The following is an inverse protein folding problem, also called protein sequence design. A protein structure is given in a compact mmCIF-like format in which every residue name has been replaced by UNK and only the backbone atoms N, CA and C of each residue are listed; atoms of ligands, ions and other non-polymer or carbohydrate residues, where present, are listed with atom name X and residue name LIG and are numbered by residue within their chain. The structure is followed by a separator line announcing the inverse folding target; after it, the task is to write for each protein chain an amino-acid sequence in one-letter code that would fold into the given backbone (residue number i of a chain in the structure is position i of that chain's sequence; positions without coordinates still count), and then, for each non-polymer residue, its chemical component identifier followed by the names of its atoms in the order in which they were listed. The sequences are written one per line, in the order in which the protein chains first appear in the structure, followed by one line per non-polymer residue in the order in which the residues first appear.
data_IF_242056358552
#
_entry.id   IF_242056358552
#
_cell.length_a   1.000
_cell.length_b   1.000
_cell.length_c   1.000
_cell.angle_alpha   90.00
_cell.angle_beta   90.00
_cell.angle_gamma   90.00
#
_symmetry.space_group_name_H-M   'P 1'
#
loop_
_entity.id
_entity.type
_entity.pdbx_description
1 polymer ?
#
# COMPACT_ATOMS: atom_id res chain seq x y z
N UNK A 1 7.32 -12.22 -19.34
CA UNK A 1 9.26 -11.96 -19.27
C UNK A 1 9.96 -12.85 -18.43
N UNK A 2 8.88 -12.39 -16.84
CA UNK A 2 9.11 -13.67 -16.21
C UNK A 2 8.73 -15.21 -16.17
N UNK A 3 7.46 -15.46 -16.77
CA UNK A 3 6.95 -16.40 -17.19
C UNK A 3 7.71 -16.92 -18.55
N UNK A 4 8.35 -16.75 -19.30
CA UNK A 4 9.05 -16.95 -20.47
C UNK A 4 10.63 -17.34 -19.98
N UNK A 5 10.41 -17.30 -18.52
CA UNK A 5 11.86 -18.19 -17.86
C UNK A 5 13.26 -16.45 -17.85
N UNK A 6 12.87 -15.84 -17.89
CA UNK A 6 13.84 -14.48 -17.61
C UNK A 6 13.82 -14.14 -15.80
N UNK A 7 15.01 -14.81 -15.47
CA UNK A 7 15.50 -14.85 -14.49
C UNK A 7 16.23 -13.41 -13.71
N UNK A 8 16.47 -12.77 -14.46
CA UNK A 8 16.84 -10.77 -14.53
C UNK A 8 15.89 -10.14 -14.09
N UNK A 9 14.88 -10.73 -14.55
CA UNK A 9 12.89 -9.68 -14.54
C UNK A 9 12.58 -10.57 -13.18
N UNK A 10 12.87 -11.30 -12.86
CA UNK A 10 12.36 -12.30 -11.87
C UNK A 10 12.91 -11.66 -10.37
N UNK A 11 14.21 -11.43 -10.89
CA UNK A 11 15.40 -11.19 -9.13
C UNK A 11 14.62 -9.75 -8.72
N UNK A 12 14.37 -8.84 -10.21
CA UNK A 12 14.33 -7.03 -9.88
C UNK A 12 12.63 -7.48 -9.43
N UNK A 13 11.65 -8.33 -9.48
CA UNK A 13 10.34 -8.11 -9.22
C UNK A 13 10.36 -8.54 -7.78
N UNK A 14 11.32 -9.55 -7.26
CA UNK A 14 11.38 -10.28 -6.07
C UNK A 14 11.88 -9.28 -5.11
N UNK A 15 12.80 -8.71 -5.60
CA UNK A 15 13.84 -7.39 -4.87
C UNK A 15 12.66 -6.26 -4.37
N UNK A 16 11.73 -5.74 -5.51
CA UNK A 16 10.69 -5.04 -4.86
C UNK A 16 9.79 -5.79 -4.39
N UNK A 17 9.36 -6.71 -4.45
CA UNK A 17 8.24 -7.20 -3.30
C UNK A 17 9.28 -7.12 -1.81
N UNK A 18 10.52 -7.28 -1.86
CA UNK A 18 11.41 -7.53 -0.64
C UNK A 18 11.74 -6.08 0.29
N UNK A 19 11.55 -5.18 -0.56
CA UNK A 19 11.58 -3.63 -0.20
C UNK A 19 10.65 -3.25 0.40
N UNK A 20 9.28 -3.89 -0.39
CA UNK A 20 7.72 -2.84 0.36
C UNK A 20 7.81 -3.58 1.46
N UNK A 21 7.80 -5.18 1.50
CA UNK A 21 8.00 -5.81 2.59
C UNK A 21 8.52 -5.35 4.19
N UNK A 22 10.43 -4.92 4.11
CA UNK A 22 11.10 -4.38 4.64
C UNK A 22 10.40 -3.10 4.95
N UNK A 23 9.44 -2.32 4.13
CA UNK A 23 9.18 -0.85 4.72
C UNK A 23 7.86 -1.09 5.86
N UNK A 24 7.11 -2.09 5.50
CA UNK A 24 5.92 -2.49 6.13
C UNK A 24 6.48 -2.93 7.57
N UNK A 25 7.71 -3.86 7.59
CA UNK A 25 8.36 -4.29 9.22
C UNK A 25 8.83 -3.07 9.76
N UNK A 26 9.58 -2.17 9.01
CA UNK A 26 10.36 -0.80 9.31
C UNK A 26 8.99 -0.20 10.58
N UNK A 27 7.59 0.28 9.94
CA UNK A 27 6.98 0.69 10.42
C UNK A 27 6.29 0.20 11.46
N UNK A 28 6.17 -1.35 11.27
CA UNK A 28 5.47 -1.65 12.46
C UNK A 28 6.16 -2.37 13.34
N UNK A 29 7.80 -1.65 13.12
CA UNK A 29 8.38 -1.44 14.70
C UNK A 29 8.11 -0.22 15.57
N UNK A 30 7.58 0.91 14.24
CA UNK A 30 7.16 2.33 14.92
C UNK A 30 6.17 2.58 15.85
N UNK A 31 5.06 1.45 15.37
CA UNK A 31 4.18 1.19 15.95
C UNK A 31 4.31 -0.48 17.17
N UNK A 32 5.07 -0.11 17.86
CA UNK A 32 5.61 -1.11 18.42
C UNK A 32 5.36 -2.41 18.47
N UNK A 33 4.68 -3.01 17.11
CA UNK A 33 4.03 -4.45 16.90
C UNK A 33 2.56 -4.06 16.99
N UNK A 34 1.53 -3.16 17.56
CA UNK A 34 0.84 -2.66 17.83
C UNK A 34 0.06 -2.50 16.37
N UNK A 35 0.13 -3.75 15.48
CA UNK A 35 -0.48 -3.51 14.46
C UNK A 35 -1.76 -4.37 14.00
N UNK A 36 -3.08 -3.38 14.01
CA UNK A 36 -4.39 -4.09 13.81
C UNK A 36 -4.53 -4.31 12.35
N UNK A 37 -3.98 -3.77 11.22
CA UNK A 37 -4.21 -3.88 9.81
C UNK A 37 -3.15 -4.01 9.17
N UNK A 38 -2.57 -4.22 8.22
CA UNK A 38 -1.59 -3.94 7.12
C UNK A 38 -2.78 -3.59 5.55
N UNK A 39 -2.82 -2.47 5.43
CA UNK A 39 -3.52 -2.36 4.24
C UNK A 39 -2.66 -2.08 2.68
N UNK A 40 -2.84 -2.92 2.21
CA UNK A 40 -2.21 -3.07 0.61
C UNK A 40 -3.06 -2.22 -0.38
N UNK A 41 -2.55 -0.58 -0.75
CA UNK A 41 -3.48 -0.14 -1.85
C UNK A 41 -2.80 0.34 -3.35
N UNK A 42 -3.31 1.11 -4.28
CA UNK A 42 -2.46 1.58 -5.41
C UNK A 42 -2.39 0.37 -6.46
N UNK A 43 -2.18 0.85 -7.68
CA UNK A 43 -1.93 0.22 -8.80
C UNK A 43 -1.64 -1.18 -8.59
N UNK A 44 -0.26 -1.58 -7.76
CA UNK A 44 0.31 -2.71 -7.65
C UNK A 44 -0.76 -3.51 -6.94
N UNK A 45 -1.26 -3.08 -5.79
CA UNK A 45 -2.19 -4.18 -5.09
C UNK A 45 -2.99 -5.07 -6.38
N UNK A 46 -2.80 -5.04 -7.26
CA UNK A 46 -3.69 -5.80 -8.75
C UNK A 46 -2.91 -7.09 -8.96
N UNK A 47 -1.71 -6.78 -8.73
CA UNK A 47 -0.42 -7.97 -8.94
C UNK A 47 -0.54 -8.83 -7.65
N UNK A 48 -1.33 -10.26 -8.24
CA UNK A 48 -1.32 -11.21 -7.56
C UNK A 48 0.16 -11.82 -7.09
N UNK A 49 1.02 -11.88 -7.75
CA UNK A 49 2.34 -12.35 -7.27
C UNK A 49 2.96 -11.65 -6.91
N UNK A 50 2.98 -10.20 -6.98
CA UNK A 50 3.18 -9.23 -5.58
C UNK A 50 3.38 -9.44 -4.79
N UNK A 51 2.04 -9.57 -4.40
CA UNK A 51 0.96 -9.28 -3.02
C UNK A 51 1.16 -10.35 -2.36
N UNK A 52 0.96 -11.99 -3.41
CA UNK A 52 1.60 -12.91 -2.48
C UNK A 52 2.78 -12.89 -2.14
N UNK A 53 4.36 -12.40 -2.28
CA UNK A 53 5.07 -11.97 -1.52
C UNK A 53 5.24 -11.37 -0.42
N UNK A 54 4.62 -10.34 -0.66
CA UNK A 54 4.60 -9.57 0.50
C UNK A 54 4.09 -9.97 1.52
N UNK A 55 2.68 -11.10 1.17
CA UNK A 55 1.80 -11.36 2.40
C UNK A 55 2.49 -12.80 2.97
N UNK A 56 3.59 -13.35 2.13
CA UNK A 56 4.72 -14.53 3.17
C UNK A 56 5.03 -13.58 3.98
N UNK A 57 5.83 -12.55 3.94
CA UNK A 57 7.17 -11.87 4.15
C UNK A 57 6.29 -11.28 5.66
N UNK A 58 5.18 -10.32 5.95
CA UNK A 58 4.75 -9.07 6.73
C UNK A 58 3.78 -9.90 7.01
N UNK A 59 2.82 -11.48 6.97
CA UNK A 59 1.69 -11.72 7.45
C UNK A 59 1.47 -12.05 8.89
N UNK A 60 2.98 -12.49 9.40
CA UNK A 60 2.81 -12.67 11.14
C UNK A 60 2.95 -11.11 11.45
N UNK A 61 3.06 -10.22 11.26
CA UNK A 61 2.84 -8.88 11.69
C UNK A 61 1.45 -8.74 12.13
N UNK A 62 0.22 -8.81 11.26
CA UNK A 62 -0.83 -7.97 11.16
C UNK A 62 -1.89 -8.67 10.34
N UNK A 63 -3.17 -8.65 9.94
CA UNK A 63 -3.97 -9.23 8.90
C UNK A 63 -3.81 -8.26 7.92
N UNK A 64 -3.81 -8.77 6.54
CA UNK A 64 -3.53 -7.75 5.40
C UNK A 64 -4.90 -7.65 5.05
N UNK A 65 -5.13 -6.54 4.50
CA UNK A 65 -6.61 -5.88 3.54
C UNK A 65 -6.34 -5.46 2.40
N UNK A 66 -6.83 -5.82 1.24
CA UNK A 66 -6.20 -5.21 -0.44
C UNK A 66 -7.65 -4.39 -0.73
N UNK A 67 -6.91 -3.10 -0.99
CA UNK A 67 -7.78 -2.26 -1.48
C UNK A 67 -7.06 -1.77 -2.95
N UNK A 68 -7.25 -2.76 -3.85
CA UNK A 68 -6.12 -2.08 -5.30
C UNK A 68 -7.11 -0.76 -5.71
N UNK A 69 -6.13 -0.07 -6.31
CA UNK A 69 -6.56 1.00 -6.84
C UNK A 69 -6.20 2.13 -5.99
N UNK A 70 -7.06 3.59 -6.26
CA UNK A 70 -6.79 4.62 -5.89
C UNK A 70 -8.67 5.36 -6.44
N UNK A 71 -9.34 6.37 -4.95
CA UNK A 71 -10.08 6.84 -6.28
C UNK A 71 -9.57 8.39 -5.65
N UNK A 72 -8.38 8.52 -6.25
CA UNK A 72 -8.12 9.81 -5.73
C UNK A 72 -9.46 11.08 -6.81
N UNK A 73 -9.86 10.96 -7.45
CA UNK A 73 -11.13 12.26 -7.88
C UNK A 73 -12.27 12.43 -6.85
N UNK A 74 -12.70 11.28 -6.89
CA UNK A 74 -13.87 11.04 -5.65
C UNK A 74 -13.24 11.87 -4.03
N UNK A 75 -12.02 11.53 -3.60
CA UNK A 75 -11.52 11.55 -2.51
C UNK A 75 -11.10 13.67 -3.27
N UNK A 76 -10.71 13.52 -3.65
CA UNK A 76 -10.41 15.12 -4.15
C UNK A 76 -11.98 16.00 -3.95
N UNK A 77 -12.78 15.55 -4.74
CA UNK A 77 -14.71 16.21 -4.61
C UNK A 77 -14.77 16.36 -3.38
N UNK A 78 -14.59 15.03 -2.51
CA UNK A 78 -14.94 14.56 -1.11
C UNK A 78 -14.75 15.79 -0.25
N UNK A 79 -13.33 15.99 -0.34
CA UNK A 79 -12.16 16.29 0.61
C UNK A 79 -13.25 18.39 0.54
N UNK A 80 -13.14 19.18 -1.36
CA UNK A 80 -13.63 20.30 -1.52
C UNK A 80 -15.62 20.32 -0.79
N UNK A 81 -15.88 19.21 -1.01
CA UNK A 81 -17.22 19.10 -0.46
C UNK A 81 -17.26 19.58 1.28
N UNK A 82 -16.71 19.07 1.60
CA UNK A 82 -16.26 18.80 3.23
C UNK A 82 -16.07 20.49 3.28
N UNK A 83 -15.49 20.99 2.58
CA UNK A 83 -14.93 22.42 2.92
C UNK A 83 -16.57 22.98 2.37
N UNK A 84 -17.10 22.96 1.77
CA UNK A 84 -18.19 24.02 1.18
C UNK A 84 -19.35 23.34 1.75
N UNK A 85 -19.75 22.37 2.71
CA UNK A 85 -20.41 22.42 3.82
C UNK A 85 -19.92 22.91 5.15
N UNK A 86 -19.09 23.09 5.29
CA UNK A 86 -18.40 23.74 6.65
C UNK A 86 -18.31 22.32 7.51
N UNK A 87 -17.88 21.30 7.00
CA UNK A 87 -17.31 20.43 8.06
C UNK A 87 -16.17 20.18 8.30
N UNK A 88 -15.50 21.41 7.45
CA UNK A 88 -13.80 21.24 7.34
C UNK A 88 -13.53 22.88 6.50
N UNK A 89 -12.35 22.83 8.04
CA UNK A 89 -12.19 24.28 7.87
C UNK A 89 -10.99 24.23 6.76
N UNK A 90 -10.94 25.52 5.13
CA UNK A 90 -9.89 25.49 4.82
C UNK A 90 -8.49 26.06 5.43
N UNK A 91 -7.56 25.33 5.07
CA UNK A 91 -6.19 25.66 5.05
C UNK A 91 -5.47 27.07 4.20
N UNK A 92 -5.21 27.75 4.74
CA UNK A 92 -4.36 28.69 4.04
C UNK A 92 -3.29 28.75 4.08
N UNK A 93 -2.46 28.28 3.04
CA UNK A 93 -1.06 28.12 2.76
C UNK A 93 -0.57 29.38 2.06
N UNK A 94 0.31 29.96 2.92
CA UNK A 94 1.22 31.21 2.19
C UNK A 94 2.30 30.96 2.51
#
# INVERSE_FOLDING_TARGET
RIEAGDKKAKLVFEAMAYQIAKEIGRMAAVLKGDVKTIILTGGLAYSKPLIEIIIDMVGFIAPITLYPGGDEMEALRDGALRVLRGQETPKIYG
#
